data_IF_625485790001
#
_entry.id   IF_625485790001
#
_cell.length_a   1.000
_cell.length_b   1.000
_cell.length_c   1.000
_cell.angle_alpha   90.00
_cell.angle_beta   90.00
_cell.angle_gamma   90.00
#
_symmetry.space_group_name_H-M   'P 1'
#
loop_
_entity.id
_entity.type
_entity.pdbx_description
1 polymer ?
#
# COMPACT_ATOMS: atom_id res chain seq x y z
N UNK A 1 -18.55 -31.81 10.64
CA UNK A 1 -17.21 -31.77 10.35
C UNK A 1 -16.48 -32.56 8.33
N UNK A 2 -16.07 -31.84 7.76
CA UNK A 2 -15.95 -32.22 6.42
C UNK A 2 -14.59 -33.43 6.48
N UNK A 3 -14.96 -34.51 6.45
CA UNK A 3 -13.92 -35.70 6.58
C UNK A 3 -13.10 -35.65 5.63
N UNK A 4 -13.43 -35.20 4.38
CA UNK A 4 -12.07 -35.32 3.23
C UNK A 4 -11.47 -33.85 2.96
N UNK A 5 -11.90 -32.55 3.52
CA UNK A 5 -11.29 -31.99 3.49
C UNK A 5 -9.57 -31.92 3.03
N UNK A 6 -8.91 -31.17 1.87
CA UNK A 6 -7.43 -31.33 2.14
C UNK A 6 -7.04 -30.34 2.77
N UNK A 7 -5.71 -30.50 3.40
CA UNK A 7 -4.89 -28.95 3.75
C UNK A 7 -5.12 -28.28 2.66
N UNK A 8 -5.08 -26.77 3.04
CA UNK A 8 -4.63 -25.48 2.20
C UNK A 8 -3.39 -25.75 1.65
N UNK A 9 -3.42 -25.44 -0.10
CA UNK A 9 -2.10 -25.50 -0.53
C UNK A 9 -1.03 -24.39 0.16
N UNK A 10 0.24 -24.11 0.04
CA UNK A 10 1.07 -23.72 0.73
C UNK A 10 2.20 -23.38 0.15
N UNK A 11 2.61 -22.55 -0.88
CA UNK A 11 3.73 -22.69 -1.28
C UNK A 11 4.85 -22.45 -0.30
N UNK A 12 6.28 -22.85 -1.42
CA UNK A 12 7.24 -23.18 -0.73
C UNK A 12 7.79 -21.90 0.24
N UNK A 13 7.89 -20.29 -1.60
CA UNK A 13 8.10 -19.20 -0.67
C UNK A 13 7.23 -19.10 0.64
N UNK A 14 5.76 -19.24 0.88
CA UNK A 14 4.85 -18.89 2.43
C UNK A 14 5.81 -19.39 3.46
N UNK A 15 5.90 -21.18 3.10
CA UNK A 15 6.93 -21.42 4.39
C UNK A 15 7.75 -21.01 4.80
N UNK A 16 8.70 -20.17 3.86
CA UNK A 16 9.99 -19.60 4.34
C UNK A 16 10.05 -18.63 4.76
N UNK A 17 8.88 -17.79 4.49
CA UNK A 17 8.34 -16.07 4.24
C UNK A 17 8.30 -16.63 6.36
N UNK A 18 6.80 -17.66 6.73
CA UNK A 18 6.89 -17.86 8.05
C UNK A 18 7.74 -18.77 8.81
N UNK A 19 8.63 -19.05 8.36
CA UNK A 19 9.85 -19.38 9.18
C UNK A 19 10.73 -17.85 9.35
N UNK A 20 10.67 -17.64 7.92
CA UNK A 20 12.01 -16.24 8.74
C UNK A 20 11.24 -15.29 9.81
N UNK A 21 10.09 -15.15 9.63
CA UNK A 21 9.35 -13.79 10.67
C UNK A 21 9.55 -14.69 12.29
N UNK A 22 8.87 -16.24 11.94
CA UNK A 22 9.01 -16.91 13.87
C UNK A 22 10.97 -17.03 14.36
N UNK A 23 11.78 -17.01 13.30
CA UNK A 23 12.92 -16.84 13.61
C UNK A 23 13.66 -15.86 14.24
N UNK A 24 12.91 -14.61 13.31
CA UNK A 24 13.21 -13.15 13.65
C UNK A 24 11.93 -12.15 13.57
N UNK A 25 11.26 -12.21 14.97
CA UNK A 25 9.96 -11.42 15.45
C UNK A 25 10.57 -10.00 15.24
N UNK A 26 11.73 -9.34 14.95
CA UNK A 26 11.79 -8.24 15.21
C UNK A 26 11.81 -7.25 13.58
N UNK A 27 11.87 -8.36 12.84
CA UNK A 27 11.24 -8.04 11.28
C UNK A 27 10.54 -7.42 10.76
N UNK A 28 9.04 -7.53 11.30
CA UNK A 28 7.74 -7.09 11.19
C UNK A 28 7.88 -5.24 11.83
N UNK A 29 8.75 -5.04 13.20
CA UNK A 29 8.82 -3.48 13.32
C UNK A 29 9.89 -2.89 12.67
N UNK A 30 10.76 -3.59 12.11
CA UNK A 30 11.78 -2.93 11.22
C UNK A 30 10.97 -2.76 9.74
N UNK A 31 10.30 -3.28 9.26
CA UNK A 31 9.39 -3.34 8.05
C UNK A 31 8.28 -2.16 7.94
N UNK A 32 8.00 -1.67 9.39
CA UNK A 32 6.88 -0.62 9.46
C UNK A 32 7.68 0.75 9.70
N UNK A 33 9.17 0.71 10.42
CA UNK A 33 9.77 1.59 10.36
C UNK A 33 10.52 1.99 9.02
N UNK A 34 10.84 0.70 8.84
CA UNK A 34 11.06 1.52 7.00
C UNK A 34 9.91 1.97 6.16
N UNK A 35 9.01 1.23 5.94
CA UNK A 35 8.01 2.02 5.72
C UNK A 35 7.67 3.23 6.00
N UNK A 36 7.13 3.51 7.16
CA UNK A 36 7.45 5.05 7.74
C UNK A 36 8.07 6.25 7.38
N UNK A 37 9.58 5.32 6.87
CA UNK A 37 10.19 6.33 6.49
C UNK A 37 10.10 7.62 4.98
N UNK A 38 10.03 6.49 4.41
CA UNK A 38 9.31 6.81 2.89
C UNK A 38 8.02 6.71 1.96
N UNK A 39 7.48 5.54 3.20
CA UNK A 39 6.24 5.66 2.09
C UNK A 39 4.22 6.13 2.74
N UNK A 40 4.70 5.99 4.64
CA UNK A 40 4.14 6.90 5.68
C UNK A 40 4.33 8.39 5.60
N UNK A 41 3.52 9.35 4.70
CA UNK A 41 3.50 10.60 4.60
C UNK A 41 2.27 10.58 5.30
N UNK A 42 2.67 11.37 6.53
CA UNK A 42 1.02 12.53 7.19
C UNK A 42 0.61 13.48 5.92
N UNK A 43 -0.70 12.99 5.59
CA UNK A 43 -1.01 14.23 4.67
C UNK A 43 -2.21 14.69 5.52
N UNK A 44 -2.27 16.09 5.40
CA UNK A 44 -3.29 16.62 5.93
C UNK A 44 -4.66 16.54 5.08
N UNK A 45 -5.76 16.72 5.75
CA UNK A 45 -7.15 16.24 5.09
C UNK A 45 -7.39 17.65 4.88
N UNK A 46 -7.31 18.79 5.28
CA UNK A 46 -8.00 20.01 5.08
C UNK A 46 -7.10 20.67 4.34
N UNK A 47 -5.28 20.65 3.75
CA UNK A 47 -5.23 20.55 3.13
C UNK A 47 -5.19 20.47 1.88
N UNK A 48 -5.62 18.51 1.86
CA UNK A 48 -6.61 18.30 0.42
C UNK A 48 -7.12 18.75 -0.17
N UNK A 49 -8.47 18.93 0.53
CA UNK A 49 -9.52 19.85 0.64
C UNK A 49 -9.38 21.28 -0.30
N UNK A 50 -8.39 21.51 0.41
CA UNK A 50 -8.45 23.25 -0.30
C UNK A 50 -7.53 22.75 -1.64
N UNK A 51 -6.41 22.34 -1.47
CA UNK A 51 -5.81 21.72 -3.34
C UNK A 51 -7.15 21.32 -4.37
N UNK A 52 -8.05 20.37 -3.84
CA UNK A 52 -8.95 19.90 -4.30
C UNK A 52 -10.13 21.62 -5.01
N UNK A 53 -10.41 21.45 -4.17
CA UNK A 53 -11.33 23.04 -4.18
C UNK A 53 -10.87 24.09 -5.01
N UNK A 54 -9.60 24.27 -5.26
CA UNK A 54 -8.73 24.88 -5.88
C UNK A 54 -8.39 24.52 -7.64
N UNK A 55 -8.58 23.61 -7.73
CA UNK A 55 -8.25 22.45 -9.22
C UNK A 55 -8.69 22.86 -10.52
N UNK A 56 -8.10 23.43 -11.02
CA UNK A 56 -8.65 23.43 -12.42
C UNK A 56 -8.72 22.51 -13.15
N UNK A 57 -9.94 22.04 -13.68
CA UNK A 57 -10.17 21.06 -14.55
C UNK A 57 -8.92 20.54 -15.72
N UNK A 58 -8.61 19.15 -15.71
CA UNK A 58 -7.41 19.44 -16.74
C UNK A 58 -7.64 18.98 -18.40
N UNK A 59 -7.18 19.47 -19.08
CA UNK A 59 -7.76 19.01 -20.47
C UNK A 59 -7.54 17.70 -20.91
N UNK A 60 -8.98 17.57 -21.54
CA UNK A 60 -8.59 16.11 -22.04
C UNK A 60 -7.07 15.69 -23.13
N UNK A 61 -6.78 16.96 -23.31
CA UNK A 61 -5.49 16.36 -24.23
C UNK A 61 -4.30 17.36 -24.12
N UNK A 62 -3.14 16.74 -23.92
CA UNK A 62 -2.23 18.21 -23.41
C UNK A 62 -1.22 18.97 -24.37
N UNK A 63 -2.15 18.82 -25.66
CA UNK A 63 -2.41 19.61 -27.13
C UNK A 63 -2.75 20.60 -27.54
N UNK A 64 -3.78 20.68 -26.55
CA UNK A 64 -5.29 21.85 -26.77
C UNK A 64 -5.06 22.51 -25.61
N UNK A 65 -4.49 24.06 -25.65
CA UNK A 65 -4.74 24.97 -24.97
C UNK A 65 -6.09 25.19 -24.37
N UNK A 66 -5.97 25.44 -22.76
CA UNK A 66 -7.47 25.97 -22.05
C UNK A 66 -8.33 27.00 -22.74
N UNK A 67 -9.47 26.12 -23.47
CA UNK A 67 -10.81 27.38 -23.67
C UNK A 67 -10.62 28.25 -22.63
N UNK A 68 -10.53 29.73 -22.76
CA UNK A 68 -10.93 30.84 -22.06
C UNK A 68 -12.39 30.73 -21.32
#
# INVERSE_FOLDING_TARGET
MSFFRRPDYQSDITQFINQLKNERPEIDAQQQQGRSLLWDKPVDRELWEEYTAGGVEPQPYVYFPLRP
#
